data_IF_854537918999
#
_entry.id   IF_854537918999
#
_cell.length_a   1.000
_cell.length_b   1.000
_cell.length_c   1.000
_cell.angle_alpha   90.00
_cell.angle_beta   90.00
_cell.angle_gamma   90.00
#
_symmetry.space_group_name_H-M   'P 1'
#
loop_
_entity.id
_entity.type
_entity.pdbx_description
1 polymer ?
#
# COMPACT_ATOMS: atom_id res chain seq x y z
N UNK A 1 4.59 -17.68 25.09
CA UNK A 1 4.66 -16.42 24.33
C UNK A 1 5.02 -15.28 24.85
N UNK A 2 5.01 -15.05 26.24
CA UNK A 2 4.96 -12.96 26.88
C UNK A 2 6.31 -12.65 26.17
N UNK A 3 7.02 -13.11 25.67
CA UNK A 3 8.49 -12.78 25.25
C UNK A 3 9.02 -12.61 23.57
N UNK A 4 7.53 -12.89 22.58
CA UNK A 4 7.90 -12.77 21.56
C UNK A 4 7.95 -11.11 20.88
N UNK A 5 8.85 -11.09 20.41
CA UNK A 5 8.79 -10.12 19.57
C UNK A 5 7.53 -9.52 18.61
N UNK A 6 7.53 -8.45 18.62
CA UNK A 6 6.27 -7.84 18.19
C UNK A 6 6.22 -7.00 16.94
N UNK A 7 6.05 -7.13 15.74
CA UNK A 7 5.67 -6.08 14.48
C UNK A 7 4.86 -5.02 14.74
N UNK A 8 4.93 -4.01 15.22
CA UNK A 8 3.96 -2.43 15.10
C UNK A 8 4.11 -1.71 13.77
N UNK A 9 2.73 -0.87 13.97
CA UNK A 9 2.95 0.11 12.98
C UNK A 9 3.80 1.20 13.49
N UNK A 10 3.81 2.28 12.57
CA UNK A 10 4.13 3.84 13.25
C UNK A 10 2.64 4.77 13.24
N UNK A 11 2.55 5.17 14.40
CA UNK A 11 0.74 5.64 14.75
C UNK A 11 0.93 7.15 14.98
N UNK A 12 1.91 7.87 15.11
CA UNK A 12 2.06 8.79 15.30
C UNK A 12 3.50 10.06 14.25
N UNK A 13 2.76 10.95 14.25
CA UNK A 13 3.97 11.77 13.42
C UNK A 13 5.30 12.02 13.77
N UNK A 14 4.97 12.10 15.69
CA UNK A 14 5.92 12.58 16.38
C UNK A 14 7.21 11.00 15.78
N UNK A 15 6.41 9.89 16.20
CA UNK A 15 7.21 8.81 15.96
C UNK A 15 8.06 8.46 14.61
N UNK A 16 7.33 8.96 13.78
CA UNK A 16 7.99 8.82 11.87
C UNK A 16 9.06 9.57 11.83
N UNK A 17 8.96 10.75 12.50
CA UNK A 17 10.25 11.86 12.85
C UNK A 17 11.05 11.68 13.25
N UNK A 18 11.02 10.71 14.13
CA UNK A 18 12.08 10.62 15.24
C UNK A 18 12.41 9.19 15.05
N UNK A 19 12.10 8.14 14.22
CA UNK A 19 12.81 6.84 13.98
C UNK A 19 13.99 6.87 14.24
N UNK A 20 14.48 5.80 15.26
CA UNK A 20 15.89 5.53 15.55
C UNK A 20 16.64 5.02 14.40
N UNK A 21 17.53 5.77 14.08
CA UNK A 21 18.42 5.28 12.84
C UNK A 21 19.64 5.01 13.23
N UNK A 22 19.51 4.61 14.73
CA UNK A 22 20.46 3.49 15.41
C UNK A 22 20.64 1.90 13.77
N UNK A 23 21.96 1.41 14.04
CA UNK A 23 21.96 0.30 13.48
C UNK A 23 21.80 -0.51 12.90
N UNK A 24 21.14 -0.97 11.65
CA UNK A 24 20.20 -2.07 11.31
C UNK A 24 19.94 -3.20 12.25
N UNK A 25 19.55 -3.56 12.82
CA UNK A 25 19.15 -4.36 13.46
C UNK A 25 18.28 -5.87 12.56
N UNK A 26 19.88 -6.49 12.33
CA UNK A 26 19.05 -7.76 11.75
C UNK A 26 17.92 -8.46 12.06
N UNK A 27 17.96 -8.69 13.31
CA UNK A 27 16.53 -9.24 14.08
C UNK A 27 15.20 -8.58 13.48
N UNK A 28 14.74 -7.54 12.90
CA UNK A 28 13.65 -6.79 11.94
C UNK A 28 13.77 -7.28 10.57
N UNK A 29 14.79 -7.87 10.09
CA UNK A 29 14.76 -7.86 8.85
C UNK A 29 14.26 -9.38 8.25
N UNK A 30 13.57 -9.15 7.30
CA UNK A 30 13.70 -10.55 6.77
C UNK A 30 14.90 -11.38 6.13
N UNK A 31 14.57 -12.67 6.69
CA UNK A 31 15.82 -13.42 6.75
C UNK A 31 16.19 -13.79 5.27
N UNK A 32 14.92 -13.78 4.39
CA UNK A 32 14.37 -14.13 2.61
C UNK A 32 14.96 -12.45 2.16
N UNK A 33 15.14 -12.13 1.01
CA UNK A 33 15.76 -11.59 0.02
C UNK A 33 14.47 -11.57 -0.75
N UNK A 34 13.56 -10.80 -0.98
CA UNK A 34 12.97 -10.99 -2.52
C UNK A 34 14.24 -11.01 -3.91
N UNK A 35 13.59 -11.80 -5.15
CA UNK A 35 14.70 -11.85 -5.95
C UNK A 35 14.71 -10.32 -7.00
N UNK A 36 15.29 -9.25 -7.06
CA UNK A 36 15.27 -8.33 -7.57
C UNK A 36 14.55 -8.53 -9.57
N UNK A 37 14.12 -9.58 -9.65
CA UNK A 37 13.59 -9.46 -11.36
C UNK A 37 11.95 -8.70 -11.51
N UNK A 38 11.72 -7.87 -12.13
CA UNK A 38 10.86 -7.18 -12.65
C UNK A 38 9.80 -8.11 -12.61
N UNK A 39 8.48 -7.48 -12.22
CA UNK A 39 6.99 -8.68 -12.39
C UNK A 39 6.74 -8.58 -13.92
N UNK A 40 6.44 -9.84 -14.31
CA UNK A 40 5.88 -10.32 -15.14
C UNK A 40 5.01 -9.18 -16.15
N UNK A 41 5.28 -8.63 -17.53
CA UNK A 41 4.43 -8.22 -18.46
C UNK A 41 2.97 -8.79 -18.53
N UNK A 42 1.99 -8.08 -18.49
CA UNK A 42 0.43 -8.45 -18.41
C UNK A 42 -0.32 -8.89 -17.39
N UNK A 43 -1.74 -9.17 -17.19
CA UNK A 43 -2.45 -8.91 -16.41
C UNK A 43 -1.94 -9.40 -14.88
N UNK A 44 -1.92 -8.48 -13.61
CA UNK A 44 -1.61 -8.65 -12.67
C UNK A 44 -2.56 -8.86 -11.40
N UNK A 45 -2.49 -9.53 -10.78
CA UNK A 45 -3.42 -10.13 -9.62
C UNK A 45 -2.33 -8.93 -8.32
N UNK A 46 -3.22 -8.08 -7.44
CA UNK A 46 -3.01 -7.90 -6.41
C UNK A 46 -3.97 -8.30 -5.13
N UNK A 47 -2.79 -8.56 -4.14
CA UNK A 47 -3.94 -8.61 -2.42
C UNK A 47 -4.10 -7.36 -1.85
N UNK A 48 -5.01 -7.22 -1.22
CA UNK A 48 -5.17 -5.99 -0.03
C UNK A 48 -5.52 -6.51 1.16
N UNK A 49 -4.47 -7.22 2.15
CA UNK A 49 -4.35 -7.85 3.12
C UNK A 49 -5.64 -7.03 4.75
N UNK A 50 -6.37 -6.46 4.77
CA UNK A 50 -7.14 -5.22 5.54
C UNK A 50 -7.83 -6.27 6.27
N UNK A 51 -7.58 -7.39 7.49
CA UNK A 51 -7.97 -8.43 8.15
C UNK A 51 -8.31 -7.37 9.48
N UNK A 52 -9.40 -7.07 9.50
CA UNK A 52 -10.03 -6.67 11.06
C UNK A 52 -8.80 -5.74 11.86
N UNK A 53 -8.55 -4.94 11.05
CA UNK A 53 -7.91 -3.74 10.98
C UNK A 53 -6.35 -3.78 11.41
N UNK A 54 -5.80 -5.04 11.14
CA UNK A 54 -4.51 -5.84 11.15
C UNK A 54 -3.82 -5.65 12.87
N UNK A 55 -2.16 -6.11 12.55
CA UNK A 55 -1.74 -6.45 13.77
C UNK A 55 -2.35 -7.67 15.12
N UNK A 56 -2.99 -8.46 14.93
CA UNK A 56 -4.27 -9.61 15.47
C UNK A 56 -3.05 -10.41 15.84
N UNK A 57 -3.48 -11.83 15.61
CA UNK A 57 -2.21 -12.91 15.71
C UNK A 57 -0.72 -12.72 15.36
N UNK A 58 -0.69 -12.27 13.94
CA UNK A 58 0.32 -11.84 13.21
C UNK A 58 0.78 -11.28 13.39
N UNK A 59 1.10 -10.26 14.31
CA UNK A 59 1.85 -9.06 15.05
C UNK A 59 3.12 -9.97 15.63
N UNK A 60 2.78 -11.16 16.05
CA UNK A 60 3.88 -11.92 16.45
C UNK A 60 4.81 -12.74 15.31
N UNK A 61 6.44 -12.23 15.84
CA UNK A 61 7.18 -12.56 14.44
C UNK A 61 7.48 -13.66 14.49
N UNK A 62 7.22 -14.57 15.68
CA UNK A 62 7.28 -15.94 16.04
C UNK A 62 5.98 -16.96 15.95
N UNK A 63 4.91 -16.33 14.96
CA UNK A 63 3.38 -16.75 15.16
C UNK A 63 2.86 -16.80 17.09
N UNK A 64 1.56 -17.30 16.61
CA UNK A 64 1.22 -17.87 17.85
C UNK A 64 0.32 -19.25 17.85
N UNK A 65 -0.43 -19.23 19.35
CA UNK A 65 -1.39 -20.36 19.38
C UNK A 65 -2.13 -20.46 18.85
N UNK A 66 -2.99 -19.84 18.23
CA UNK A 66 -3.74 -19.65 18.05
C UNK A 66 -4.05 -20.76 16.28
N UNK A 67 -4.68 -21.97 16.36
CA UNK A 67 -4.72 -22.76 15.44
C UNK A 67 -5.25 -21.89 14.14
N UNK A 68 -6.50 -21.41 14.37
CA UNK A 68 -7.74 -20.48 13.69
C UNK A 68 -6.74 -19.22 12.93
N UNK A 69 -5.44 -19.16 13.34
CA UNK A 69 -5.05 -17.68 12.86
C UNK A 69 -4.95 -17.55 11.11
N UNK A 70 -5.70 -16.52 10.48
CA UNK A 70 -5.36 -16.07 9.24
C UNK A 70 -4.47 -16.49 8.53
N UNK A 71 -4.55 -17.48 7.32
CA UNK A 71 -3.48 -18.01 6.47
C UNK A 71 -4.03 -17.80 5.43
N UNK A 72 -2.78 -17.25 4.49
CA UNK A 72 -2.44 -17.21 3.06
C UNK A 72 -1.95 -18.12 2.53
N UNK A 73 -2.29 -19.18 1.24
CA UNK A 73 -1.88 -20.17 0.84
C UNK A 73 -1.31 -20.11 -0.72
N UNK A 74 -2.30 -18.95 -1.59
CA UNK A 74 -2.36 -18.79 -2.76
C UNK A 74 -1.25 -18.30 -3.29
N UNK A 75 -0.23 -17.85 -2.91
CA UNK A 75 1.06 -16.92 -3.38
C UNK A 75 1.28 -16.90 -4.57
N UNK A 76 1.10 -18.20 -5.27
CA UNK A 76 1.61 -18.26 -6.79
C UNK A 76 0.46 -17.57 -7.69
N UNK A 77 -0.70 -17.25 -7.31
CA UNK A 77 -1.80 -16.61 -7.85
C UNK A 77 -2.03 -15.51 -7.69
N UNK A 78 -0.87 -14.33 -6.96
CA UNK A 78 -0.41 -13.02 -6.85
C UNK A 78 0.93 -12.35 -7.12
N UNK A 79 0.86 -11.16 -7.80
CA UNK A 79 2.02 -10.78 -8.24
C UNK A 79 2.56 -9.40 -7.04
N UNK A 80 1.43 -8.68 -5.83
CA UNK A 80 1.75 -7.90 -5.00
C UNK A 80 0.66 -8.08 -3.86
N UNK A 81 1.53 -8.19 -2.90
CA UNK A 81 0.76 -8.17 -1.64
C UNK A 81 0.92 -7.04 -0.79
N UNK A 82 -0.15 -6.55 -0.23
CA UNK A 82 -0.19 -5.13 0.30
C UNK A 82 -0.78 -5.83 2.17
N UNK A 83 -0.17 -5.57 3.06
CA UNK A 83 -0.71 -5.49 4.05
C UNK A 83 -1.12 -4.15 4.56
N UNK A 84 -2.71 -4.18 5.01
CA UNK A 84 -3.55 -2.82 5.44
C UNK A 84 -3.78 -3.03 6.75
N UNK A 85 -3.40 -1.23 6.98
CA UNK A 85 -4.19 -0.90 8.41
C UNK A 85 -4.56 0.41 8.34
N UNK A 86 -5.69 0.69 8.74
CA UNK A 86 -5.97 2.49 9.09
C UNK A 86 -4.87 2.76 10.50
N UNK A 87 -3.34 3.28 10.01
CA UNK A 87 -2.09 3.63 10.77
C UNK A 87 -1.63 4.09 9.92
N UNK A 88 -0.87 5.39 10.45
CA UNK A 88 -0.19 6.11 9.71
C UNK A 88 0.62 5.25 8.65
N UNK A 89 1.67 5.19 9.15
CA UNK A 89 2.67 4.16 8.37
C UNK A 89 2.62 2.31 8.92
N UNK A 90 1.89 1.92 8.05
CA UNK A 90 2.20 0.38 8.35
C UNK A 90 3.06 -0.78 7.72
N UNK A 91 4.06 -0.77 8.29
CA UNK A 91 5.18 -2.09 8.42
C UNK A 91 4.24 -3.22 8.49
N UNK A 92 4.64 -3.95 7.38
CA UNK A 92 4.11 -5.33 7.56
C UNK A 92 5.05 -6.17 8.23
N UNK A 93 3.95 -6.80 9.14
CA UNK A 93 4.56 -7.95 10.17
C UNK A 93 5.25 -8.77 9.78
N UNK A 94 5.96 -9.36 10.41
CA UNK A 94 7.43 -10.02 9.72
C UNK A 94 7.19 -11.23 8.95
N UNK A 95 6.28 -12.05 9.57
CA UNK A 95 5.72 -13.56 9.37
C UNK A 95 5.22 -12.84 7.91
N UNK A 96 4.69 -12.05 7.72
CA UNK A 96 4.30 -11.50 6.09
C UNK A 96 5.78 -11.09 5.29
N UNK A 97 6.42 -10.74 5.54
CA UNK A 97 7.82 -10.34 5.23
C UNK A 97 8.00 -11.72 4.18
N UNK A 98 8.46 -12.73 5.73
CA UNK A 98 8.97 -13.71 5.14
C UNK A 98 8.52 -14.80 3.56
N UNK A 99 6.92 -14.96 4.31
CA UNK A 99 6.52 -15.74 3.83
C UNK A 99 6.49 -14.90 1.50
N UNK A 100 6.20 -13.83 1.84
CA UNK A 100 5.76 -13.28 0.62
C UNK A 100 6.52 -13.35 -0.18
N UNK A 101 8.44 -12.19 0.57
CA UNK A 101 9.44 -13.23 0.01
C UNK A 101 10.23 -14.11 -0.77
N UNK A 102 9.49 -15.33 -0.03
CA UNK A 102 9.86 -16.93 -0.27
C UNK A 102 9.05 -17.23 -1.15
N UNK A 103 7.81 -16.68 -1.30
CA UNK A 103 6.95 -17.07 -2.96
C UNK A 103 7.32 -15.81 -4.07
N UNK A 104 8.85 -14.99 -3.92
CA UNK A 104 8.97 -14.27 -4.62
C UNK A 104 7.52 -13.22 -5.06
N UNK A 105 6.89 -12.98 -4.13
CA UNK A 105 6.06 -11.60 -3.81
C UNK A 105 6.57 -10.63 -3.20
N UNK A 106 6.76 -9.38 -3.85
CA UNK A 106 6.41 -8.16 -3.59
C UNK A 106 5.61 -7.87 -2.58
N UNK A 107 6.05 -7.34 -1.29
CA UNK A 107 4.75 -7.04 0.23
C UNK A 107 4.85 -5.45 0.15
N UNK A 108 3.80 -4.61 0.30
CA UNK A 108 3.97 -3.12 0.38
C UNK A 108 3.39 -3.18 1.89
N UNK A 109 3.58 -1.84 2.35
CA UNK A 109 2.81 -0.86 3.77
C UNK A 109 1.80 -0.19 2.84
N UNK A 110 1.55 0.78 4.25
CA UNK A 110 0.75 1.13 3.51
C UNK A 110 1.20 2.98 4.57
N UNK A 111 1.03 4.02 3.86
CA UNK A 111 1.28 5.26 4.17
C UNK A 111 -0.65 5.89 4.10
N UNK A 112 -0.90 5.82 5.01
CA UNK A 112 -2.29 6.05 5.26
C UNK A 112 -2.62 7.41 6.06
N UNK A 113 -3.90 8.10 5.63
CA UNK A 113 -4.41 8.93 6.40
C UNK A 113 -5.55 9.24 6.44
N UNK A 114 -6.82 9.33 7.32
CA UNK A 114 -8.40 9.26 7.08
C UNK A 114 -8.83 10.80 7.07
N UNK A 115 -9.96 11.06 7.25
CA UNK A 115 -10.71 12.35 6.49
C UNK A 115 -11.23 13.09 8.31
N UNK A 116 -10.30 12.78 8.83
CA UNK A 116 -10.45 13.01 10.70
C UNK A 116 -9.30 14.35 10.68
N UNK A 117 -7.98 13.40 10.91
CA UNK A 117 -7.00 13.98 11.10
C UNK A 117 -5.95 14.08 10.05
N UNK A 118 -6.30 13.65 8.43
CA UNK A 118 -5.73 13.48 7.73
C UNK A 118 -4.63 14.95 7.29
N UNK A 119 -5.21 16.08 6.89
CA UNK A 119 -4.65 17.25 6.75
C UNK A 119 -3.98 18.04 7.24
N UNK A 120 -4.09 17.36 8.69
CA UNK A 120 -2.84 17.99 10.02
C UNK A 120 -1.87 17.31 9.77
N UNK A 121 -2.01 15.71 9.77
CA UNK A 121 -0.58 15.09 9.42
C UNK A 121 -0.30 15.44 8.23
N UNK A 122 -0.66 15.54 6.78
CA UNK A 122 -0.01 16.28 6.03
C UNK A 122 0.63 17.40 6.54
N UNK A 123 -0.09 18.00 6.50
CA UNK A 123 0.86 19.58 6.38
C UNK A 123 1.84 19.48 7.25
N UNK A 124 1.71 18.33 7.88
CA UNK A 124 3.28 18.70 9.41
C UNK A 124 4.21 17.55 8.87
N UNK A 125 3.93 16.14 8.28
CA UNK A 125 5.07 15.38 7.40
C UNK A 125 5.66 16.08 6.19
N UNK A 126 4.66 16.16 5.30
CA UNK A 126 4.75 17.05 4.16
C UNK A 126 4.75 18.83 4.02
N UNK A 127 5.59 19.02 5.28
CA UNK A 127 6.34 20.45 5.38
C UNK A 127 7.45 21.18 4.62
N UNK A 128 7.32 22.31 3.97
CA UNK A 128 9.08 22.36 3.69
C UNK A 128 10.08 21.84 4.62
N UNK A 129 9.91 21.82 5.86
CA UNK A 129 10.73 21.36 6.91
C UNK A 129 10.53 19.82 7.09
N UNK A 130 9.92 18.96 7.21
CA UNK A 130 9.81 17.63 7.30
C UNK A 130 9.83 16.64 5.89
N UNK A 131 9.68 17.41 4.63
CA UNK A 131 9.39 16.82 3.72
C UNK A 131 10.57 15.69 3.14
N UNK A 132 11.73 16.20 3.47
CA UNK A 132 12.77 15.16 3.11
C UNK A 132 13.18 13.96 4.09
N UNK A 133 13.24 14.85 5.13
CA UNK A 133 12.94 13.78 6.57
C UNK A 133 11.86 12.98 6.48
N UNK A 134 10.88 13.38 6.26
CA UNK A 134 9.63 12.24 5.94
C UNK A 134 10.00 10.97 4.83
N UNK A 135 10.46 11.58 3.73
CA UNK A 135 10.98 11.04 2.48
C UNK A 135 11.83 9.45 3.45
N UNK A 136 13.12 10.17 4.05
CA UNK A 136 14.30 9.19 4.25
C UNK A 136 13.58 8.13 5.18
N UNK A 137 12.74 8.63 5.83
CA UNK A 137 12.53 7.66 7.06
C UNK A 137 11.37 6.81 6.31
N UNK A 138 10.51 7.33 5.50
CA UNK A 138 9.98 5.77 4.78
C UNK A 138 11.07 5.02 4.37
N UNK A 139 11.57 5.50 3.26
CA UNK A 139 12.80 4.62 2.76
C UNK A 139 13.76 3.37 3.62
N UNK A 140 13.83 4.00 4.57
CA UNK A 140 14.45 3.51 5.70
C UNK A 140 13.84 2.65 6.46
N UNK A 141 12.67 2.60 6.88
CA UNK A 141 11.85 1.79 7.03
C UNK A 141 11.91 0.53 6.13
N UNK A 142 11.82 0.72 4.61
CA UNK A 142 11.38 0.22 3.55
C UNK A 142 13.42 -1.04 3.77
N UNK A 143 14.01 -0.35 4.17
CA UNK A 143 15.51 -0.80 4.01
C UNK A 143 15.45 -1.55 5.84
N UNK A 144 15.15 -1.17 6.92
CA UNK A 144 15.30 -1.74 7.90
C UNK A 144 14.20 -3.04 8.46
N UNK A 145 13.27 -3.01 7.67
CA UNK A 145 12.48 -4.40 7.81
C UNK A 145 12.19 -5.47 6.78
N UNK A 146 13.04 -4.60 5.33
CA UNK A 146 13.17 -5.46 4.10
C UNK A 146 11.51 -5.41 3.94
N UNK A 147 10.74 -5.06 3.11
CA UNK A 147 9.61 -4.79 2.14
C UNK A 147 9.82 -4.23 1.22
N UNK A 148 8.84 -3.72 0.33
CA UNK A 148 9.02 -3.56 -0.70
C UNK A 148 8.48 -1.98 -1.27
N UNK A 149 7.69 -1.36 -0.46
CA UNK A 149 7.06 0.06 -0.48
C UNK A 149 5.55 -0.12 -0.17
N UNK A 150 5.37 0.96 -0.58
CA UNK A 150 3.90 1.47 0.23
C UNK A 150 2.43 1.47 -0.78
N UNK A 151 1.27 1.31 -0.46
CA UNK A 151 0.11 1.71 -0.69
C UNK A 151 -0.55 2.99 -0.24
N UNK A 152 -0.03 4.13 -1.10
CA UNK A 152 -0.21 5.54 -0.49
C UNK A 152 -2.13 5.83 -0.29
N UNK A 153 -2.65 5.88 0.48
CA UNK A 153 -3.83 5.80 0.76
C UNK A 153 -4.25 7.37 1.47
N UNK A 154 -4.82 8.52 0.43
CA UNK A 154 -5.20 9.50 1.05
C UNK A 154 -6.63 9.94 1.10
N UNK A 155 -7.23 9.34 2.47
CA UNK A 155 -8.80 9.53 2.23
C UNK A 155 -9.06 10.81 2.80
N UNK A 156 -8.62 12.41 2.56
CA UNK A 156 -8.55 13.24 3.56
C UNK A 156 -8.86 14.34 2.10
N UNK A 157 -9.69 15.32 2.20
CA UNK A 157 -9.65 16.68 1.47
C UNK A 157 -8.28 17.75 1.45
N UNK A 158 -7.64 18.08 0.69
CA UNK A 158 -6.52 18.97 0.44
C UNK A 158 -6.80 20.03 -0.46
N UNK A 159 -5.95 21.06 0.08
CA UNK A 159 -5.89 22.40 -0.97
C UNK A 159 -5.75 21.81 -2.41
N UNK A 160 -6.44 22.59 -3.20
CA UNK A 160 -5.72 22.47 -4.69
C UNK A 160 -4.03 22.94 -4.82
N UNK A 161 -2.98 23.48 -3.90
CA UNK A 161 -2.08 24.43 -4.39
C UNK A 161 -1.37 22.99 -3.50
N UNK A 162 -1.82 22.13 -2.45
CA UNK A 162 -1.52 21.25 -2.08
C UNK A 162 -1.47 19.67 -2.60
N UNK A 163 -1.63 19.46 -4.32
CA UNK A 163 -1.87 18.80 -4.69
C UNK A 163 -0.47 18.47 -5.26
N UNK A 164 0.11 19.28 -5.49
CA UNK A 164 1.26 19.58 -6.09
C UNK A 164 2.66 18.96 -5.38
N UNK A 165 2.46 19.33 -3.94
CA UNK A 165 2.90 18.48 -2.60
C UNK A 165 3.32 17.21 -3.06
N UNK A 166 1.67 16.70 -2.95
CA UNK A 166 1.49 15.06 -2.82
C UNK A 166 2.17 14.37 -4.03
N UNK A 167 1.88 15.01 -5.52
CA UNK A 167 2.74 14.86 -6.54
C UNK A 167 4.08 14.68 -6.49
N UNK A 168 4.51 16.09 -6.26
CA UNK A 168 5.77 15.74 -6.09
C UNK A 168 6.52 14.64 -4.80
N UNK A 169 5.53 14.23 -3.37
CA UNK A 169 6.14 13.24 -2.58
C UNK A 169 6.08 11.52 -3.19
N UNK A 170 4.85 11.44 -4.37
CA UNK A 170 4.51 10.57 -4.57
C UNK A 170 5.98 9.65 -5.37
N UNK A 171 6.22 10.81 -6.44
CA UNK A 171 7.69 10.52 -7.25
C UNK A 171 8.88 10.46 -6.77
N UNK A 172 9.43 11.50 -5.69
CA UNK A 172 10.62 11.33 -4.69
C UNK A 172 10.69 9.93 -4.29
N UNK A 173 9.66 9.33 -3.38
CA UNK A 173 9.41 8.16 -2.80
C UNK A 173 9.73 7.50 -3.62
N UNK A 174 8.81 7.30 -4.82
CA UNK A 174 9.09 6.09 -6.17
C UNK A 174 10.70 5.79 -6.58
N UNK A 175 11.19 7.01 -6.67
CA UNK A 175 12.50 6.91 -7.35
C UNK A 175 13.83 6.63 -6.10
N UNK A 176 13.64 7.18 -4.69
CA UNK A 176 13.89 6.95 -3.80
C UNK A 176 14.12 5.37 -3.43
N UNK A 177 13.42 4.94 -3.27
CA UNK A 177 12.84 3.08 -3.12
C UNK A 177 13.27 2.60 -4.35
N UNK A 178 13.12 3.10 -5.61
CA UNK A 178 13.50 2.49 -6.57
C UNK A 178 15.37 2.28 -6.54
N UNK A 179 15.49 3.23 -6.47
CA UNK A 179 17.34 2.89 -6.11
C UNK A 179 17.85 2.19 -5.03
N UNK A 180 16.78 1.84 -4.29
CA UNK A 180 17.27 0.95 -3.23
C UNK A 180 17.01 -0.60 -3.51
N UNK A 181 15.77 -0.76 -4.24
CA UNK A 181 15.42 -1.92 -4.56
C UNK A 181 14.77 -1.79 -6.14
N UNK A 182 15.26 -2.21 -6.99
CA UNK A 182 14.08 -2.07 -8.59
C UNK A 182 12.68 -2.65 -8.64
N UNK A 183 12.38 -3.77 -7.66
CA UNK A 183 11.32 -3.91 -7.35
C UNK A 183 10.44 -3.62 -6.76
N UNK A 184 10.74 -2.59 -5.97
CA UNK A 184 10.03 -1.91 -5.06
C UNK A 184 8.58 -1.12 -5.74
N UNK A 185 7.88 -0.86 -5.48
CA UNK A 185 6.11 -0.15 -5.51
C UNK A 185 6.12 1.02 -4.53
N UNK A 186 5.20 2.00 -5.13
CA UNK A 186 4.43 3.00 -4.43
C UNK A 186 3.64 2.79 -5.47
N UNK A 187 1.98 2.20 -4.92
CA UNK A 187 0.84 2.49 -5.54
C UNK A 187 -0.23 3.26 -4.74
N UNK A 188 -0.63 4.43 -6.15
CA UNK A 188 -1.94 5.11 -5.54
C UNK A 188 -3.06 4.94 -5.76
N UNK A 189 -3.89 4.84 -4.28
CA UNK A 189 -5.48 4.31 -4.49
C UNK A 189 -6.10 5.43 -5.13
N UNK A 190 -7.26 5.09 -5.23
CA UNK A 190 -8.14 6.13 -5.82
C UNK A 190 -8.91 6.74 -5.06
N UNK A 191 -8.78 8.63 -4.72
CA UNK A 191 -9.30 8.57 -3.23
C UNK A 191 -9.34 10.15 -3.52
N UNK A 192 -8.34 11.20 -3.95
CA UNK A 192 -8.38 12.14 -4.15
C UNK A 192 -8.23 12.33 -5.79
N UNK A 193 -9.25 13.59 -6.47
CA UNK A 193 -8.76 13.99 -7.73
C UNK A 193 -7.09 15.34 -7.84
N UNK A 194 -7.64 16.12 -9.07
CA UNK A 194 -6.39 16.93 -9.54
C UNK A 194 -6.97 18.45 -8.54
N UNK A 195 -8.00 18.72 -7.90
CA UNK A 195 -8.49 19.62 -7.43
C UNK A 195 -8.21 19.70 -5.52
N UNK A 196 -7.91 18.29 -5.23
CA UNK A 196 -7.81 17.74 -3.73
C UNK A 196 -8.75 17.28 -3.56
N UNK A 197 -10.23 16.94 -3.85
CA UNK A 197 -11.45 16.79 -3.37
C UNK A 197 -10.92 15.09 -3.41
N UNK A 198 -11.57 14.62 -2.04
CA UNK A 198 -11.65 13.13 -1.79
C UNK A 198 -13.06 12.53 -2.92
N UNK A 199 -12.83 12.24 -3.87
CA UNK A 199 -13.81 11.70 -5.18
C UNK A 199 -13.30 10.32 -5.81
N UNK A 200 -13.79 8.79 -5.21
CA UNK A 200 -13.20 7.94 -6.12
C UNK A 200 -13.93 7.97 -7.47
N UNK A 201 -13.27 7.68 -8.44
CA UNK A 201 -13.13 7.46 -10.04
C UNK A 201 -14.07 6.64 -10.48
N UNK A 202 -13.66 5.39 -9.62
CA UNK A 202 -13.78 4.00 -10.15
C UNK A 202 -13.27 3.54 -11.28
N UNK A 203 -12.34 4.46 -11.56
CA UNK A 203 -11.65 4.27 -13.17
C UNK A 203 -10.22 5.51 -12.67
N UNK A 204 -9.20 5.33 -13.45
CA UNK A 204 -7.82 6.27 -14.05
C UNK A 204 -8.49 7.07 -15.13
N UNK A 205 -8.24 8.19 -15.12
CA UNK A 205 -8.88 9.47 -16.05
C UNK A 205 -8.13 10.44 -16.31
N UNK A 206 -8.21 11.57 -16.46
CA UNK A 206 -8.39 12.73 -16.65
C UNK A 206 -8.03 13.39 -15.28
N UNK A 207 -8.94 13.49 -14.10
CA UNK A 207 -8.94 14.20 -13.10
C UNK A 207 -8.01 13.41 -12.06
N UNK A 208 -7.53 12.34 -11.94
CA UNK A 208 -6.74 11.46 -11.07
C UNK A 208 -5.10 10.98 -11.34
N UNK A 209 -5.24 10.81 -12.88
CA UNK A 209 -4.01 10.26 -13.89
C UNK A 209 -2.82 11.27 -13.31
N UNK A 210 -2.80 12.73 -13.32
CA UNK A 210 -1.60 12.73 -12.39
C UNK A 210 -1.19 12.10 -11.28
N UNK A 211 -1.89 11.53 -10.69
CA UNK A 211 -1.02 10.37 -9.82
C UNK A 211 -0.83 9.24 -10.08
N UNK A 212 -1.32 8.73 -10.78
CA UNK A 212 -0.41 7.50 -12.01
C UNK A 212 0.66 7.60 -12.08
N UNK A 213 0.57 8.77 -13.33
CA UNK A 213 2.18 8.99 -13.48
C UNK A 213 2.82 9.39 -12.69
N UNK A 214 2.55 9.82 -11.04
CA UNK A 214 3.43 10.14 -10.43
C UNK A 214 3.89 8.61 -9.32
N UNK A 215 3.04 7.59 -9.35
CA UNK A 215 3.44 6.61 -8.96
C UNK A 215 3.79 5.25 -9.95
N UNK A 216 4.24 3.90 -9.13
CA UNK A 216 4.69 3.01 -9.69
C UNK A 216 3.27 1.85 -10.48
N UNK A 217 1.76 2.10 -9.79
CA UNK A 217 0.79 1.99 -9.79
C UNK A 217 -0.44 2.41 -9.31
N UNK A 218 -1.69 2.37 -9.88
CA UNK A 218 -3.03 3.22 -9.67
C UNK A 218 -4.02 1.77 -9.22
N UNK A 219 -4.20 1.74 -8.41
CA UNK A 219 -5.57 0.92 -7.59
C UNK A 219 -6.68 1.98 -7.44
N UNK A 220 -7.64 1.02 -8.30
CA UNK A 220 -9.41 1.92 -8.03
C UNK A 220 -10.07 1.53 -6.96
N UNK A 221 -10.86 2.20 -6.89
CA UNK A 221 -11.87 2.29 -5.74
C UNK A 221 -12.86 1.02 -6.80
N UNK A 222 -13.91 0.33 -5.98
CA UNK A 222 -14.27 -0.63 -6.41
C UNK A 222 -15.97 -0.11 -7.08
N UNK A 223 -16.20 0.66 -7.05
CA UNK A 223 -17.69 0.98 -7.83
C UNK A 223 -17.69 0.65 -9.28
N UNK A 224 -16.81 0.33 -9.97
CA UNK A 224 -16.39 0.48 -11.49
C UNK A 224 -17.89 -0.35 -11.87
N UNK A 225 -17.71 -0.33 -12.93
CA UNK A 225 -18.80 -0.61 -14.04
C UNK A 225 -17.96 -1.00 -15.50
N UNK A 226 -18.36 -1.92 -16.12
CA UNK A 226 -18.02 -2.11 -17.87
C UNK A 226 -17.74 -1.16 -18.39
N UNK A 227 -18.17 0.14 -18.20
CA UNK A 227 -18.21 1.62 -18.92
C UNK A 227 -16.83 2.20 -18.48
N UNK A 228 -16.64 2.69 -17.25
CA UNK A 228 -15.50 2.69 -16.54
C UNK A 228 -14.03 1.53 -16.91
N UNK A 229 -14.66 0.62 -17.05
CA UNK A 229 -13.08 -0.23 -17.59
C UNK A 229 -12.90 0.04 -19.35
N UNK A 230 -14.15 0.04 -19.87
CA UNK A 230 -13.92 0.08 -21.36
C UNK A 230 -13.24 1.98 -21.68
N UNK A 231 -13.18 2.76 -20.35
CA UNK A 231 -12.90 4.23 -20.74
C UNK A 231 -11.42 4.31 -20.15
N UNK A 232 -10.76 3.31 -19.08
CA UNK A 232 -9.75 3.16 -18.13
C UNK A 232 -8.99 2.63 -19.76
N UNK A 233 -9.36 1.63 -20.43
CA UNK A 233 -8.60 0.87 -21.32
C UNK A 233 -7.73 1.77 -22.37
N UNK A 234 -9.00 2.96 -22.63
CA UNK A 234 -8.75 3.97 -24.02
C UNK A 234 -7.94 5.22 -23.36
N UNK A 235 -7.74 5.45 -21.90
CA UNK A 235 -7.12 6.24 -21.22
C UNK A 235 -5.45 6.35 -21.18
N UNK A 236 -5.06 4.71 -20.80
CA UNK A 236 -4.08 4.03 -19.89
C UNK A 236 -3.37 3.47 -21.42
N UNK A 237 -2.84 4.66 -21.82
CA UNK A 237 -1.87 4.52 -23.24
C UNK A 237 -0.85 3.39 -22.98
N UNK A 238 -0.54 3.59 -22.03
CA UNK A 238 0.59 2.83 -21.82
C UNK A 238 0.80 2.30 -19.78
N UNK A 239 1.43 1.35 -20.07
CA UNK A 239 1.23 0.29 -18.21
C UNK A 239 -0.41 -0.06 -18.31
N UNK A 240 -1.00 -0.43 -19.01
CA UNK A 240 -1.84 -1.46 -18.41
C UNK A 240 -1.79 -2.68 -17.20
N UNK A 241 -0.88 -3.19 -17.34
CA UNK A 241 -0.82 -4.12 -16.35
C UNK A 241 -0.71 -3.11 -14.87
N UNK A 242 -0.19 -1.26 -14.94
CA UNK A 242 -0.02 -1.12 -13.91
C UNK A 242 -0.93 -0.33 -12.90
N UNK A 243 -2.21 -0.81 -13.49
CA UNK A 243 -4.07 -0.51 -13.13
C UNK A 243 -4.23 -1.58 -12.15
N UNK A 244 -4.47 -1.65 -11.10
CA UNK A 244 -5.56 -2.48 -10.46
C UNK A 244 -6.79 -2.36 -10.62
N UNK A 245 -7.87 -2.59 -11.07
CA UNK A 245 -9.13 -2.93 -10.70
C UNK A 245 -9.97 -3.52 -9.61
N UNK A 246 -10.49 -2.51 -8.48
CA UNK A 246 -10.51 -2.77 -7.50
C UNK A 246 -11.57 -3.71 -7.29
N UNK A 247 -11.80 -5.07 -6.22
CA UNK A 247 -13.02 -5.92 -5.83
C UNK A 247 -13.37 -5.95 -4.43
N UNK A 248 -14.12 -5.62 -3.81
CA UNK A 248 -14.43 -5.58 -2.42
C UNK A 248 -14.98 -6.91 -2.43
N UNK A 249 -13.77 -7.68 -1.23
CA UNK A 249 -14.17 -8.95 -0.64
C UNK A 249 -14.53 -9.09 0.90
N UNK A 250 -14.66 -7.77 1.45
CA UNK A 250 -15.01 -7.81 2.42
C UNK A 250 -16.36 -8.46 2.61
N UNK A 251 -17.02 -8.95 3.86
CA UNK A 251 -18.03 -9.78 3.50
C UNK A 251 -18.82 -8.28 4.77
N UNK A 252 -19.85 -7.68 3.84
CA UNK A 252 -21.03 -7.35 4.31
C UNK A 252 -22.03 -7.58 4.40
N UNK A 253 -23.06 -7.52 5.47
CA UNK A 253 -24.15 -8.07 5.87
C UNK A 253 -25.54 -8.15 4.56
N UNK A 254 -24.83 -7.62 3.43
CA UNK A 254 -25.87 -7.78 2.15
C UNK A 254 -25.11 -7.23 0.77
N UNK A 255 -25.63 -8.62 -0.02
CA UNK A 255 -25.26 -8.29 -1.76
C UNK A 255 -26.37 -9.13 -2.18
N UNK A 256 -27.77 -8.52 -2.00
CA UNK A 256 -28.88 -8.66 -3.14
C UNK A 256 -28.47 -8.02 -4.16
N UNK A 257 -28.00 -8.56 -5.19
CA UNK A 257 -27.85 -7.77 -6.70
C UNK A 257 -26.88 -7.47 -7.50
N UNK A 258 -25.31 -7.91 -6.95
CA UNK A 258 -24.64 -7.91 -7.68
C UNK A 258 -24.06 -8.98 -8.74
N UNK A 259 -23.76 -8.62 -10.18
CA UNK A 259 -23.62 -9.94 -11.04
C UNK A 259 -22.78 -10.44 -10.57
N UNK A 260 -23.05 -11.61 -11.52
CA UNK A 260 -22.22 -13.23 -10.84
C UNK A 260 -21.11 -13.09 -11.17
N UNK A 261 -20.82 -11.95 -11.72
CA UNK A 261 -18.95 -11.81 -12.18
C UNK A 261 -18.05 -11.39 -11.38
N UNK A 262 -18.50 -10.75 -9.85
CA UNK A 262 -17.91 -10.42 -9.26
C UNK A 262 -17.46 -11.36 -7.79
N UNK A 263 -17.81 -12.51 -8.08
CA UNK A 263 -17.45 -13.44 -6.73
C UNK A 263 -16.53 -14.43 -7.93
N UNK A 264 -15.09 -14.71 -7.48
CA UNK A 264 -14.05 -15.71 -7.45
C UNK A 264 -14.30 -16.41 -5.96
N UNK A 265 -15.91 -17.25 -5.95
CA UNK A 265 -15.42 -18.23 -5.02
C UNK A 265 -14.09 -19.04 -4.53
N UNK A 266 -13.56 -18.73 -3.85
CA UNK A 266 -12.78 -19.46 -2.91
C UNK A 266 -13.56 -20.51 -1.73
N UNK A 267 -13.53 -22.02 -1.85
CA UNK A 267 -14.14 -22.70 -1.02
C UNK A 267 -12.55 -22.52 0.41
#
# INVERSE_FOLDING_TARGET
MENSPVSLPITSVTDLLNIDKAEIEPRKQSFVKLNSEPLPDGPKTLVCHDMKGGYIEDRFDQGCENFDAYNFWFWNNIDVFIYFSHKIVVIPPFVWRVVSHRNNCPILGTFYVDWVNGMVILLELLSPTNFELTLKNLVHLCQIYQFDGYLINIECDVPPDFVCIILKFLNRLKYMLLDINPSSLVIWYDAIIYNGKVIYQDELNYLNSCFFDNSSAFFTNYNWTAFNLQHMCRSVKTRLSDVYVGLDLFPREKLQGMPPTKFIHYI
#
